data_IF_847477668325
#
_entry.id   IF_847477668325
#
_cell.length_a   1.000
_cell.length_b   1.000
_cell.length_c   1.000
_cell.angle_alpha   90.00
_cell.angle_beta   90.00
_cell.angle_gamma   90.00
#
_symmetry.space_group_name_H-M   'P 1'
#
loop_
_entity.id
_entity.type
_entity.pdbx_description
1 polymer ?
#
# COMPACT_ATOMS: atom_id res chain seq x y z
N UNK A 1 4.30 44.19 25.85
CA UNK A 1 3.91 42.74 26.35
C UNK A 1 2.51 42.71 25.56
N UNK A 2 2.70 41.20 24.51
CA UNK A 2 2.36 40.63 23.96
C UNK A 2 0.71 39.96 24.67
N UNK A 3 -0.31 40.17 24.46
CA UNK A 3 -1.44 39.92 24.78
C UNK A 3 -1.60 38.30 24.66
N UNK A 4 -1.13 37.38 25.36
CA UNK A 4 -1.52 35.83 24.82
C UNK A 4 -2.62 35.34 25.40
N UNK A 5 -3.62 35.31 24.22
CA UNK A 5 -4.98 35.12 24.33
C UNK A 5 -4.91 33.45 24.73
N UNK A 6 -5.16 32.60 25.60
CA UNK A 6 -5.16 31.73 25.59
C UNK A 6 -6.26 31.00 25.28
N UNK A 7 -7.71 31.35 24.87
CA UNK A 7 -8.70 30.75 24.31
C UNK A 7 -8.57 30.78 23.14
N UNK A 8 -7.29 31.81 22.08
CA UNK A 8 -7.48 31.10 20.43
C UNK A 8 -6.47 30.15 20.40
N UNK A 9 -5.56 29.74 21.04
CA UNK A 9 -4.81 28.14 20.96
C UNK A 9 -5.51 27.26 21.82
N UNK A 10 -6.77 27.21 22.78
CA UNK A 10 -7.50 26.33 23.21
C UNK A 10 -8.77 25.82 21.84
N UNK A 11 -8.70 26.78 21.13
CA UNK A 11 -10.01 26.55 19.59
C UNK A 11 -8.82 25.94 18.66
N UNK A 12 -7.97 26.95 18.28
CA UNK A 12 -6.58 25.84 17.43
C UNK A 12 -6.71 24.43 17.76
N UNK A 13 -6.20 24.01 18.57
CA UNK A 13 -6.11 22.75 19.07
C UNK A 13 -7.12 21.71 18.94
N UNK A 14 -8.33 22.12 19.65
CA UNK A 14 -9.49 21.41 19.63
C UNK A 14 -9.96 21.03 17.53
N UNK A 15 -9.82 22.16 17.17
CA UNK A 15 -10.26 22.02 15.78
C UNK A 15 -9.11 21.33 15.11
N UNK A 16 -7.82 21.43 15.32
CA UNK A 16 -6.82 20.29 14.64
C UNK A 16 -7.53 18.97 15.46
N UNK A 17 -7.67 18.56 16.83
CA UNK A 17 -8.06 17.48 17.06
C UNK A 17 -9.31 16.95 16.65
N UNK A 18 -10.41 17.18 16.30
CA UNK A 18 -11.47 17.41 15.41
C UNK A 18 -11.14 16.83 13.94
N UNK A 19 -10.44 17.37 13.63
CA UNK A 19 -9.89 17.09 12.13
C UNK A 19 -8.88 15.89 11.65
N UNK A 20 -8.23 15.83 12.96
CA UNK A 20 -7.61 14.31 12.92
C UNK A 20 -8.50 13.26 12.88
N UNK A 21 -9.37 13.28 13.90
CA UNK A 21 -10.65 12.32 14.05
C UNK A 21 -11.64 12.48 12.62
N UNK A 22 -11.94 13.26 11.72
CA UNK A 22 -12.21 13.00 10.54
C UNK A 22 -11.55 12.45 9.27
N UNK A 23 -10.07 12.58 9.56
CA UNK A 23 -9.06 12.35 8.75
C UNK A 23 -9.25 10.54 8.84
N UNK A 24 -9.65 10.50 10.24
CA UNK A 24 -9.03 8.76 10.69
C UNK A 24 -10.08 8.20 10.35
N UNK A 25 -11.53 8.66 10.39
CA UNK A 25 -12.37 8.18 9.97
C UNK A 25 -12.51 7.92 8.67
N UNK A 26 -12.34 8.89 7.57
CA UNK A 26 -11.83 8.74 6.27
C UNK A 26 -10.83 7.22 5.68
N UNK A 27 -9.91 7.58 6.64
CA UNK A 27 -9.41 6.33 6.39
C UNK A 27 -9.55 4.87 6.68
N UNK A 28 -10.39 4.64 7.86
CA UNK A 28 -11.26 3.92 8.49
C UNK A 28 -12.17 3.75 7.49
N UNK A 29 -12.74 4.53 6.62
CA UNK A 29 -13.88 3.95 5.66
C UNK A 29 -13.58 3.43 4.57
N UNK A 30 -12.57 3.80 4.17
CA UNK A 30 -11.82 3.13 2.63
C UNK A 30 -11.11 1.75 3.20
N UNK A 31 -10.57 1.49 4.24
CA UNK A 31 -10.21 0.19 4.85
C UNK A 31 -11.61 -1.03 5.11
N UNK A 32 -12.21 -0.33 5.55
CA UNK A 32 -13.60 -1.29 5.57
C UNK A 32 -14.26 -1.69 3.81
N UNK A 33 -13.84 -0.57 2.94
CA UNK A 33 -14.22 -0.96 1.68
C UNK A 33 -13.40 -2.12 1.44
N UNK A 34 -11.97 -2.05 1.38
CA UNK A 34 -11.28 -2.49 0.85
C UNK A 34 -11.38 -4.09 1.29
N UNK A 35 -11.52 -4.21 2.94
CA UNK A 35 -11.79 -5.86 3.56
C UNK A 35 -13.22 -5.94 2.65
N UNK A 36 -14.03 -5.80 2.32
CA UNK A 36 -15.51 -6.16 1.49
C UNK A 36 -14.63 -6.02 -0.16
N UNK A 37 -13.55 -5.86 -0.58
CA UNK A 37 -13.28 -6.25 -1.89
C UNK A 37 -12.52 -7.38 -1.77
N UNK A 38 -11.30 -7.52 -0.29
CA UNK A 38 -10.85 -8.69 -0.06
C UNK A 38 -11.72 -10.10 -0.91
N UNK A 39 -12.83 -10.60 -0.11
CA UNK A 39 -13.35 -11.42 -0.89
C UNK A 39 -13.31 -11.83 -2.55
N UNK A 40 -13.74 -10.63 -3.49
CA UNK A 40 -13.54 -10.55 -4.78
C UNK A 40 -12.14 -10.68 -5.14
N UNK A 41 -11.19 -10.22 -4.41
CA UNK A 41 -9.76 -10.26 -5.25
C UNK A 41 -9.70 -11.86 -4.92
N UNK A 42 -9.98 -12.51 -3.55
CA UNK A 42 -9.33 -13.95 -3.42
C UNK A 42 -10.13 -15.20 -4.37
N UNK A 43 -11.72 -14.72 -4.44
CA UNK A 43 -12.34 -15.48 -5.63
C UNK A 43 -11.52 -15.45 -6.86
N UNK A 44 -10.87 -14.15 -7.18
CA UNK A 44 -10.66 -13.77 -8.56
C UNK A 44 -9.05 -14.77 -8.90
N UNK A 45 -8.01 -15.02 -7.51
CA UNK A 45 -6.86 -15.31 -7.51
C UNK A 45 -7.13 -17.18 -7.66
N UNK A 46 -8.04 -17.12 -6.94
CA UNK A 46 -8.51 -18.91 -6.88
C UNK A 46 -9.14 -19.33 -8.61
N UNK A 47 -9.91 -18.56 -9.37
CA UNK A 47 -10.19 -18.45 -10.54
C UNK A 47 -9.07 -18.28 -11.44
N UNK A 48 -8.39 -17.73 -11.12
CA UNK A 48 -6.99 -18.00 -12.07
C UNK A 48 -6.31 -19.58 -11.87
N UNK A 49 -6.17 -19.69 -10.78
CA UNK A 49 -5.47 -20.68 -10.09
C UNK A 49 -5.87 -22.11 -10.94
N UNK A 50 -7.51 -22.07 -10.92
CA UNK A 50 -8.24 -23.13 -11.60
C UNK A 50 -8.53 -23.18 -13.23
N UNK A 51 -8.24 -21.80 -13.73
CA UNK A 51 -8.07 -21.70 -14.91
C UNK A 51 -6.27 -22.42 -15.16
N UNK A 52 -5.62 -22.13 -14.82
CA UNK A 52 -4.32 -22.29 -15.16
C UNK A 52 -4.18 -24.46 -14.54
N UNK A 53 -4.68 -25.04 -14.09
CA UNK A 53 -5.41 -26.37 -13.87
C UNK A 53 -5.78 -26.89 -15.07
N UNK A 54 -6.91 -26.14 -15.49
CA UNK A 54 -8.03 -26.31 -16.52
C UNK A 54 -7.52 -26.52 -17.86
N UNK A 55 -6.02 -25.40 -18.31
CA UNK A 55 -5.25 -25.56 -19.55
C UNK A 55 -4.07 -26.28 -19.36
N UNK A 56 -3.61 -26.58 -17.86
CA UNK A 56 -2.96 -27.66 -17.92
C UNK A 56 -3.25 -29.22 -18.10
N UNK A 57 -4.91 -29.53 -18.04
CA UNK A 57 -5.50 -30.63 -18.33
C UNK A 57 -5.52 -30.55 -19.75
N UNK A 58 -5.86 -29.40 -20.50
CA UNK A 58 -5.94 -29.55 -21.63
C UNK A 58 -4.73 -29.37 -22.42
N UNK A 59 -3.90 -28.51 -21.95
CA UNK A 59 -2.67 -29.24 -22.81
C UNK A 59 -1.66 -30.22 -23.33
N UNK A 60 -2.28 -31.64 -21.53
CA UNK A 60 -2.35 -32.96 -21.58
C UNK A 60 -2.74 -33.58 -22.70
N UNK A 61 -3.99 -33.01 -22.41
CA UNK A 61 -4.82 -33.95 -23.68
C UNK A 61 -4.40 -34.30 -25.50
N UNK A 62 -4.30 -32.65 -25.48
CA UNK A 62 -3.76 -32.27 -26.52
C UNK A 62 -2.34 -33.10 -27.06
N UNK A 63 -1.61 -32.81 -25.67
CA UNK A 63 -0.08 -33.85 -25.93
C UNK A 63 -0.16 -35.19 -26.49
N UNK A 64 -1.48 -35.85 -25.89
CA UNK A 64 -1.50 -37.84 -26.72
C UNK A 64 -2.64 -37.35 -27.48
N UNK A 65 -2.63 -36.30 -28.47
CA UNK A 65 -3.25 -36.49 -29.40
C UNK A 65 -1.88 -36.87 -30.66
N UNK A 66 -2.37 -37.16 -31.88
CA UNK A 66 -1.44 -36.93 -32.84
C UNK A 66 -0.93 -35.35 -33.28
N UNK A 67 0.35 -35.12 -33.44
CA UNK A 67 0.80 -34.41 -34.40
C UNK A 67 0.33 -33.81 -35.39
N UNK A 68 -0.42 -32.71 -35.61
CA UNK A 68 -0.74 -32.01 -36.63
C UNK A 68 -0.29 -30.54 -36.25
N UNK A 69 -0.75 -29.12 -37.17
CA UNK A 69 -0.78 -27.13 -37.38
C UNK A 69 -1.92 -27.38 -36.44
N UNK A 70 -3.33 -27.60 -36.37
CA UNK A 70 -4.25 -27.25 -35.31
C UNK A 70 -4.36 -27.74 -33.94
N UNK A 71 -3.13 -28.80 -33.45
CA UNK A 71 -2.42 -29.11 -32.30
C UNK A 71 -2.04 -28.94 -31.85
N UNK A 72 -0.57 -28.15 -32.66
CA UNK A 72 0.45 -27.21 -32.41
C UNK A 72 -0.02 -25.71 -31.75
N UNK A 73 -1.13 -25.28 -32.83
CA UNK A 73 -1.96 -23.73 -32.69
C UNK A 73 -2.89 -23.52 -31.32
N UNK A 74 -2.89 -24.38 -30.85
CA UNK A 74 -3.96 -25.34 -30.04
C UNK A 74 -2.93 -25.35 -28.63
N UNK A 75 -1.91 -26.01 -28.25
CA UNK A 75 -0.90 -25.65 -27.53
C UNK A 75 0.15 -24.65 -27.22
N UNK A 76 0.23 -23.66 -28.48
CA UNK A 76 0.75 -22.30 -28.52
C UNK A 76 0.21 -21.30 -27.72
N UNK A 77 -1.54 -21.29 -27.73
CA UNK A 77 -2.26 -20.75 -27.05
C UNK A 77 -2.42 -21.12 -26.05
N UNK A 78 -2.53 -22.16 -25.01
CA UNK A 78 -2.46 -22.97 -23.83
C UNK A 78 -0.95 -22.46 -23.47
N UNK A 79 0.21 -22.35 -24.27
CA UNK A 79 1.11 -21.40 -23.26
C UNK A 79 0.92 -20.04 -23.05
N UNK A 80 0.75 -19.09 -23.95
CA UNK A 80 0.55 -18.02 -24.01
C UNK A 80 -1.07 -17.23 -23.06
N UNK A 81 -1.88 -18.24 -23.08
CA UNK A 81 -2.93 -17.88 -21.93
C UNK A 81 -2.06 -18.41 -20.39
N UNK A 82 -1.19 -19.55 -20.26
CA UNK A 82 -0.97 -19.21 -18.60
C UNK A 82 0.13 -18.22 -18.66
N UNK A 83 0.82 -17.58 -19.79
CA UNK A 83 1.56 -16.62 -19.09
C UNK A 83 0.85 -15.26 -18.98
N UNK A 84 -0.36 -14.86 -19.84
CA UNK A 84 -1.02 -13.79 -19.36
C UNK A 84 -2.15 -13.96 -18.08
N UNK A 85 -2.34 -15.26 -17.42
CA UNK A 85 -2.54 -15.11 -16.34
C UNK A 85 -1.99 -14.93 -15.05
N UNK A 86 -0.22 -15.63 -15.42
CA UNK A 86 1.02 -15.11 -14.14
C UNK A 86 0.82 -14.33 -14.27
N UNK A 87 1.11 -12.96 -15.34
CA UNK A 87 1.03 -11.61 -15.28
C UNK A 87 0.08 -10.81 -14.24
N UNK A 88 -1.15 -11.83 -14.98
CA UNK A 88 -2.46 -10.95 -13.95
C UNK A 88 -2.52 -10.95 -12.49
N UNK A 89 -2.06 -12.33 -12.08
CA UNK A 89 -1.47 -12.76 -10.61
C UNK A 89 -0.64 -12.09 -10.17
N UNK A 90 0.24 -11.82 -10.84
CA UNK A 90 1.21 -10.52 -10.12
C UNK A 90 1.20 -9.53 -10.44
N UNK A 91 0.26 -8.81 -11.23
CA UNK A 91 -0.13 -7.58 -11.24
C UNK A 91 -1.21 -7.48 -9.96
N UNK A 92 -1.88 -8.45 -9.49
CA UNK A 92 -2.82 -8.20 -8.24
C UNK A 92 -2.44 -8.11 -6.67
N UNK A 93 -0.94 -8.58 -6.99
CA UNK A 93 0.00 -8.16 -5.85
C UNK A 93 0.50 -7.03 -5.32
N UNK A 94 -0.05 -5.87 -6.20
CA UNK A 94 -0.53 -4.47 -5.83
C UNK A 94 -2.04 -4.36 -5.25
N UNK A 95 -2.21 -4.90 -5.05
CA UNK A 95 -4.11 -4.61 -4.50
C UNK A 95 -3.25 -5.33 -2.70
N UNK A 96 -3.06 -6.32 -3.11
CA UNK A 96 -2.54 -6.91 -1.35
C UNK A 96 -1.83 -5.36 -0.85
N UNK A 97 -0.99 -5.12 -1.40
CA UNK A 97 0.16 -3.76 -1.12
C UNK A 97 -0.29 -2.77 -1.15
N UNK A 98 -1.54 -2.40 -1.61
CA UNK A 98 -2.51 -0.89 -1.89
C UNK A 98 -3.34 -1.37 -0.25
N UNK A 99 -4.05 -2.20 0.15
CA UNK A 99 -4.55 -2.56 1.49
C UNK A 99 -3.40 -2.57 2.74
N UNK A 100 -2.32 -2.92 2.46
CA UNK A 100 -1.15 -3.06 3.72
C UNK A 100 -0.93 -1.90 3.67
N UNK A 101 -0.63 -0.51 2.36
CA UNK A 101 -0.57 0.77 2.90
C UNK A 101 -1.78 1.68 3.12
N UNK A 102 -2.91 1.09 2.73
CA UNK A 102 -3.74 2.01 3.88
C UNK A 102 -4.41 1.44 5.16
N UNK A 103 -3.69 -0.06 5.62
CA UNK A 103 -3.85 -0.54 6.93
C UNK A 103 -2.86 0.59 7.77
N UNK A 104 -1.71 1.20 7.27
CA UNK A 104 -0.26 1.64 7.49
C UNK A 104 -0.84 3.25 7.62
N UNK A 105 -1.62 3.74 6.97
CA UNK A 105 -2.21 5.54 6.64
C UNK A 105 -3.08 5.14 8.37
N UNK A 106 -4.35 4.67 8.05
CA UNK A 106 -5.26 4.50 9.47
C UNK A 106 -4.59 4.18 10.47
N UNK A 107 -3.64 3.23 10.65
CA UNK A 107 -2.81 3.23 11.87
C UNK A 107 -2.22 4.42 12.48
N UNK A 108 -1.60 5.02 11.35
CA UNK A 108 -0.53 6.46 11.55
C UNK A 108 -1.51 7.47 12.05
N UNK A 109 -2.94 7.46 11.66
CA UNK A 109 -3.55 8.81 11.70
C UNK A 109 -4.35 8.75 13.15
N UNK A 110 -4.75 6.98 13.73
CA UNK A 110 -5.30 6.70 14.60
C UNK A 110 -4.11 6.64 15.65
N UNK A 111 -3.11 7.10 15.69
CA UNK A 111 -1.97 7.32 16.49
C UNK A 111 -1.75 8.19 16.63
N UNK A 112 -1.99 9.29 15.73
CA UNK A 112 -2.19 10.88 15.73
C UNK A 112 -3.39 11.15 16.77
N UNK A 113 -4.13 10.71 16.24
CA UNK A 113 -6.00 11.35 17.11
C UNK A 113 -5.42 11.07 18.36
N UNK A 114 -4.74 9.61 18.71
CA UNK A 114 -4.86 9.63 19.79
C UNK A 114 -3.64 10.28 20.84
N UNK A 115 -2.68 10.78 20.21
CA UNK A 115 -1.80 12.01 20.60
C UNK A 115 -2.25 13.09 20.79
N UNK A 116 -3.21 13.86 20.08
CA UNK A 116 -3.43 15.02 19.83
C UNK A 116 -4.89 15.20 20.81
N UNK A 117 -5.18 14.11 20.98
CA UNK A 117 -6.79 13.78 22.27
C UNK A 117 -5.93 14.15 23.89
N UNK A 118 -4.67 13.91 24.10
CA UNK A 118 -4.28 14.21 25.28
C UNK A 118 -3.25 15.43 25.01
N UNK A 119 -3.69 16.51 25.78
CA UNK A 119 -2.90 18.02 26.15
C UNK A 119 -1.64 17.75 26.72
N UNK A 120 -1.29 17.10 27.31
CA UNK A 120 0.03 17.11 28.06
C UNK A 120 0.90 15.83 27.53
N UNK A 121 0.07 15.23 26.43
CA UNK A 121 1.27 14.49 25.30
C UNK A 121 1.51 15.19 24.39
N UNK A 122 0.42 15.90 23.88
CA UNK A 122 0.45 16.72 22.62
C UNK A 122 1.74 17.73 22.97
N UNK A 123 1.93 18.44 24.05
CA UNK A 123 3.03 19.31 23.82
C UNK A 123 4.52 19.08 24.71
N UNK A 124 3.85 17.13 24.56
CA UNK A 124 5.41 16.63 24.75
C UNK A 124 6.45 16.68 23.23
N UNK A 125 7.48 17.28 23.08
CA UNK A 125 8.00 16.49 21.99
C UNK A 125 8.49 15.03 21.85
N UNK A 126 8.93 14.77 23.23
CA UNK A 126 9.05 12.91 22.79
C UNK A 126 8.26 12.40 22.19
N UNK A 127 6.74 12.22 22.80
CA UNK A 127 5.92 11.60 22.07
C UNK A 127 5.47 11.86 21.15
N UNK A 128 5.74 12.61 20.13
CA UNK A 128 6.11 13.02 18.48
C UNK A 128 7.25 12.27 18.02
N UNK A 129 8.27 12.44 18.76
CA UNK A 129 9.37 11.69 18.55
C UNK A 129 8.74 9.82 18.45
N UNK A 130 7.97 9.65 19.27
CA UNK A 130 8.21 7.94 19.50
C UNK A 130 6.85 7.53 18.35
N UNK A 131 5.98 8.44 18.45
CA UNK A 131 4.89 8.38 16.73
C UNK A 131 5.53 8.52 15.06
N UNK A 132 7.06 9.55 15.38
CA UNK A 132 7.55 9.45 14.32
C UNK A 132 8.21 8.26 14.21
N UNK A 133 9.09 7.78 15.09
CA UNK A 133 9.57 6.43 15.14
C UNK A 133 9.12 5.28 14.66
N UNK A 134 7.86 5.44 15.06
CA UNK A 134 6.57 4.18 15.22
C UNK A 134 6.36 4.14 13.37
N UNK A 135 5.75 5.49 12.83
CA UNK A 135 5.65 5.34 11.89
C UNK A 135 6.91 4.91 10.49
N UNK A 136 8.02 5.36 10.79
CA UNK A 136 9.07 5.12 10.45
C UNK A 136 9.70 3.47 10.12
N UNK A 137 9.14 2.96 11.16
CA UNK A 137 9.61 1.48 11.67
C UNK A 137 8.82 0.52 10.71
N UNK A 138 7.24 1.09 9.91
CA UNK A 138 6.48 0.52 9.30
C UNK A 138 6.60 0.29 7.74
N UNK A 139 7.67 1.64 7.04
CA UNK A 139 8.20 1.42 5.99
C UNK A 139 8.98 0.14 6.09
N UNK A 140 9.22 -1.06 5.35
CA UNK A 140 9.40 -2.02 5.00
C UNK A 140 10.98 -1.51 3.86
N UNK A 141 10.16 -0.40 2.68
CA UNK A 141 10.85 -0.02 1.88
C UNK A 141 12.02 1.04 1.85
N UNK A 142 13.44 0.80 1.88
CA UNK A 142 14.36 1.76 1.48
C UNK A 142 13.85 3.58 0.83
N UNK A 143 13.21 2.98 0.01
CA UNK A 143 12.59 4.07 -0.88
C UNK A 143 11.22 4.94 -0.03
N UNK A 144 10.31 4.36 0.71
CA UNK A 144 9.42 4.63 1.55
C UNK A 144 10.30 5.61 2.56
N UNK A 145 11.48 4.85 3.76
CA UNK A 145 11.89 5.64 4.23
C UNK A 145 12.77 7.29 3.88
N UNK A 146 13.28 7.21 3.02
CA UNK A 146 13.81 8.42 2.24
C UNK A 146 12.89 9.20 2.06
N UNK A 147 11.52 8.95 1.76
CA UNK A 147 10.54 9.89 1.02
C UNK A 147 10.28 10.38 2.79
N UNK A 148 10.23 9.73 3.50
CA UNK A 148 9.46 9.82 5.08
C UNK A 148 10.75 10.84 5.49
N UNK A 149 11.90 10.70 5.46
CA UNK A 149 13.15 11.13 6.36
C UNK A 149 13.56 12.60 5.28
N UNK A 150 13.20 12.94 3.90
CA UNK A 150 12.85 13.95 3.53
C UNK A 150 11.99 14.85 3.91
N UNK A 151 10.88 14.25 4.11
CA UNK A 151 9.82 15.12 4.72
C UNK A 151 9.74 15.84 6.39
N UNK A 152 10.32 14.76 7.10
CA UNK A 152 11.07 15.49 8.22
C UNK A 152 12.13 16.00 8.76
N UNK A 153 12.75 16.66 7.08
CA UNK A 153 13.87 17.47 6.87
C UNK A 153 13.34 18.89 6.84
N UNK A 154 11.74 18.81 6.47
CA UNK A 154 11.25 20.22 6.08
C UNK A 154 11.59 20.73 4.38
N UNK A 155 11.73 19.42 3.81
CA UNK A 155 11.52 19.48 2.19
C UNK A 155 9.90 19.24 1.51
N UNK A 156 10.02 19.68 0.62
CA UNK A 156 8.71 19.43 -0.15
C UNK A 156 8.01 18.68 -0.68
N UNK A 157 7.09 17.97 -0.51
CA UNK A 157 6.23 16.81 -0.69
C UNK A 157 7.47 16.17 -2.21
N UNK A 158 6.63 17.32 -3.21
CA UNK A 158 7.95 16.80 -4.85
C UNK A 158 9.34 16.62 -4.73
N UNK A 159 9.89 16.61 -3.59
CA UNK A 159 11.43 16.89 -3.56
C UNK A 159 11.47 15.79 -2.52
N UNK A 160 10.72 15.08 -1.67
CA UNK A 160 10.39 13.79 -1.32
C UNK A 160 10.07 12.16 -2.22
N UNK A 161 9.12 12.71 -3.54
CA UNK A 161 9.13 12.01 -4.60
C UNK A 161 10.24 12.02 -5.27
N UNK A 162 10.70 12.94 -5.28
CA UNK A 162 12.05 12.98 -6.43
C UNK A 162 12.76 11.68 -5.95
N UNK A 163 12.98 11.94 -4.45
CA UNK A 163 14.36 11.52 -3.72
C UNK A 163 13.92 9.74 -3.63
N UNK A 164 12.99 9.64 -3.57
CA UNK A 164 12.21 8.09 -3.64
C UNK A 164 12.48 7.85 -5.08
N UNK A 165 12.55 8.54 -6.01
CA UNK A 165 12.28 7.96 -7.35
C UNK A 165 14.00 7.69 -7.35
N UNK A 166 14.94 8.81 -7.41
CA UNK A 166 16.22 8.51 -7.37
C UNK A 166 16.91 7.15 -6.68
N UNK A 167 16.19 6.71 -5.47
CA UNK A 167 16.72 5.52 -4.62
C UNK A 167 16.82 4.28 -5.39
N UNK A 168 15.33 4.35 -6.04
CA UNK A 168 14.65 3.13 -6.89
C UNK A 168 15.61 2.81 -8.24
N UNK A 169 16.13 4.10 -8.96
CA UNK A 169 16.68 3.92 -9.69
C UNK A 169 18.51 3.49 -9.75
N UNK A 170 18.92 4.41 -8.37
CA UNK A 170 19.92 3.53 -8.24
C UNK A 170 20.09 1.89 -7.95
N UNK A 171 19.17 0.76 -7.95
CA UNK A 171 19.68 -0.66 -7.49
C UNK A 171 18.29 -0.70 -8.41
N UNK A 172 19.11 -0.78 -9.46
CA UNK A 172 18.43 -2.04 -10.71
C UNK A 172 18.34 -3.06 -10.73
N UNK A 173 19.26 -3.64 -9.41
CA UNK A 173 19.42 -5.49 -9.51
C UNK A 173 18.60 -5.62 -8.19
N UNK A 174 17.96 -4.88 -7.61
CA UNK A 174 16.59 -4.41 -6.84
C UNK A 174 15.60 -4.56 -8.14
N UNK A 175 15.46 -5.69 -8.99
CA UNK A 175 13.68 -5.95 -9.77
C UNK A 175 12.87 -6.80 -8.19
N UNK A 176 12.88 -5.82 -7.22
CA UNK A 176 11.96 -6.38 -5.94
C UNK A 176 10.60 -6.46 -7.20
N UNK A 177 10.27 -8.33 -6.66
CA UNK A 177 9.45 -8.69 -7.07
C UNK A 177 8.20 -8.09 -6.94
N UNK A 178 7.49 -7.13 -7.23
CA UNK A 178 6.77 -5.75 -6.62
C UNK A 178 5.50 -6.83 -6.13
#
# INVERSE_FOLDING_TARGET
>A
MLNYDPIALDSDSNQAQETVKLLTLSAVQVDVILQESDLSVNTLTESFTDIIKNMQMINSHLLSLEASDPRSEALACCLETKEKIQTAIIAFQFYDRMQQCLQHVTSNLRGLSKLVESPDKAFNPSEWQELQSQIRSRYTMESEKVMFDTILQGKSIDEAIAAKNACQVSSPDNVELF
#
